data_IF_645922392581
#
_entry.id   IF_645922392581
#
_cell.length_a   1.000
_cell.length_b   1.000
_cell.length_c   1.000
_cell.angle_alpha   90.00
_cell.angle_beta   90.00
_cell.angle_gamma   90.00
#
_symmetry.space_group_name_H-M   'P 1'
#
loop_
_entity.id
_entity.type
_entity.pdbx_description
1 polymer ?
#
# COMPACT_ATOMS: atom_id res chain seq x y z
N UNK A 1 19.47 -5.23 -13.80
CA UNK A 1 20.43 -4.13 -12.77
C UNK A 1 19.61 -2.89 -13.00
N UNK A 2 19.03 -2.23 -11.68
CA UNK A 2 18.72 -1.05 -11.42
C UNK A 2 20.11 -0.59 -11.86
N UNK A 3 20.45 0.38 -12.62
CA UNK A 3 21.74 1.18 -12.88
C UNK A 3 21.45 1.91 -11.84
N UNK A 4 23.03 2.79 -11.20
CA UNK A 4 22.89 3.88 -10.27
C UNK A 4 21.81 4.98 -10.59
N UNK A 5 22.31 5.06 -11.98
CA UNK A 5 20.71 6.25 -12.68
C UNK A 5 19.57 5.52 -12.82
N UNK A 6 19.36 4.69 -12.60
CA UNK A 6 17.82 4.49 -12.30
C UNK A 6 16.94 4.87 -11.01
N UNK A 7 18.23 4.86 -9.57
CA UNK A 7 18.10 5.33 -8.48
C UNK A 7 17.72 6.79 -8.83
N UNK A 8 18.97 7.17 -8.76
CA UNK A 8 18.93 8.81 -9.14
C UNK A 8 17.99 9.51 -10.00
N UNK A 9 17.43 9.01 -11.46
CA UNK A 9 16.09 9.35 -11.70
C UNK A 9 14.99 9.65 -11.07
N UNK A 10 14.83 8.14 -10.17
CA UNK A 10 13.12 7.94 -9.24
C UNK A 10 13.30 9.10 -8.04
N UNK A 11 14.72 9.16 -7.72
CA UNK A 11 14.90 10.26 -6.16
C UNK A 11 14.65 11.43 -6.68
N UNK A 12 15.31 11.95 -8.41
CA UNK A 12 15.26 13.06 -9.06
C UNK A 12 13.71 13.55 -9.29
N UNK A 13 12.76 12.52 -9.86
CA UNK A 13 11.37 12.77 -9.76
C UNK A 13 10.95 13.18 -8.55
N UNK A 14 10.99 12.24 -7.54
CA UNK A 14 10.36 12.32 -6.02
C UNK A 14 11.20 14.06 -5.72
N UNK A 15 12.45 14.56 -5.54
CA UNK A 15 12.29 15.87 -5.27
C UNK A 15 11.85 17.18 -6.35
N UNK A 16 11.79 16.71 -7.39
CA UNK A 16 10.91 17.42 -8.06
C UNK A 16 9.32 17.86 -8.11
N UNK A 17 8.71 16.72 -7.97
CA UNK A 17 7.40 16.28 -7.13
C UNK A 17 7.27 17.42 -6.02
N UNK A 18 8.47 17.07 -4.98
CA UNK A 18 7.83 18.05 -3.89
C UNK A 18 8.18 19.73 -3.81
N UNK A 19 9.08 20.59 -4.91
CA UNK A 19 9.27 21.16 -5.23
C UNK A 19 7.86 21.85 -6.05
N UNK A 20 6.95 20.31 -7.00
CA UNK A 20 5.98 21.72 -7.62
C UNK A 20 5.17 21.51 -6.87
N UNK A 21 4.67 21.20 -5.75
CA UNK A 21 3.89 20.84 -4.63
C UNK A 21 3.91 21.81 -3.62
N UNK A 22 5.13 22.00 -3.76
CA UNK A 22 5.31 23.85 -2.52
C UNK A 22 4.88 24.54 -3.73
N UNK A 23 5.32 25.01 -4.51
CA UNK A 23 5.06 25.93 -5.61
C UNK A 23 3.14 26.01 -6.18
N UNK A 24 3.17 24.87 -6.30
CA UNK A 24 1.26 24.91 -5.98
C UNK A 24 0.57 25.36 -4.96
N UNK A 25 1.37 25.56 -3.85
CA UNK A 25 0.78 25.74 -2.33
C UNK A 25 -0.15 24.60 -1.93
N UNK A 26 0.13 23.29 -2.18
CA UNK A 26 -0.43 22.05 -1.71
C UNK A 26 -1.85 21.52 -2.50
N UNK A 27 -2.47 22.53 -3.24
CA UNK A 27 -3.54 22.53 -4.06
C UNK A 27 -3.90 20.87 -4.69
N UNK A 28 -2.74 20.11 -4.90
CA UNK A 28 -3.02 19.18 -6.01
C UNK A 28 -2.17 18.30 -4.35
N UNK A 29 -2.64 16.53 -4.39
CA UNK A 29 -1.54 15.69 -3.88
C UNK A 29 -0.92 14.99 -4.07
N UNK A 30 0.55 15.18 -3.78
CA UNK A 30 2.09 14.62 -4.13
C UNK A 30 2.09 13.39 -5.25
N UNK A 31 1.04 12.31 -4.60
CA UNK A 31 1.01 11.24 -5.52
C UNK A 31 0.39 11.78 -6.97
N UNK A 32 -0.81 12.18 -7.06
CA UNK A 32 -0.86 12.77 -8.69
C UNK A 32 -0.03 13.27 -9.62
N UNK A 33 0.57 14.06 -8.91
CA UNK A 33 2.19 14.63 -9.89
C UNK A 33 3.07 14.22 -9.80
N UNK A 34 3.31 13.05 -9.11
CA UNK A 34 4.26 12.16 -9.39
C UNK A 34 3.79 11.29 -10.52
N UNK A 35 2.60 10.43 -10.78
CA UNK A 35 2.01 10.13 -11.79
C UNK A 35 2.13 10.63 -13.65
N UNK A 36 1.75 11.78 -13.23
CA UNK A 36 1.95 12.85 -14.01
C UNK A 36 3.27 12.49 -14.55
N UNK A 37 4.23 13.38 -13.91
CA UNK A 37 5.76 13.20 -14.01
C UNK A 37 6.15 11.60 -14.46
N UNK A 38 5.56 11.04 -14.22
CA UNK A 38 5.77 9.26 -14.51
C UNK A 38 5.82 9.13 -16.11
N UNK A 39 4.57 9.80 -16.00
CA UNK A 39 3.99 9.45 -17.66
C UNK A 39 4.91 10.37 -18.93
N UNK A 40 4.94 11.53 -18.35
CA UNK A 40 5.95 12.21 -18.92
C UNK A 40 7.41 11.63 -19.15
N UNK A 41 7.74 11.41 -18.43
CA UNK A 41 9.00 10.37 -18.38
C UNK A 41 8.92 9.69 -19.45
N UNK A 42 7.71 8.79 -19.11
CA UNK A 42 7.55 7.50 -19.97
C UNK A 42 7.56 7.43 -22.09
N UNK A 43 6.58 8.64 -21.22
CA UNK A 43 6.33 9.40 -23.37
C UNK A 43 7.74 10.00 -23.71
N UNK A 44 8.87 10.68 -22.93
CA UNK A 44 9.82 11.17 -23.21
C UNK A 44 10.91 10.02 -23.46
N UNK A 45 10.59 8.76 -23.76
CA UNK A 45 11.39 7.67 -23.60
C UNK A 45 12.33 7.16 -22.51
N UNK A 46 11.85 7.65 -21.21
CA UNK A 46 12.87 7.50 -20.18
C UNK A 46 12.18 5.91 -19.78
N UNK A 47 12.70 4.66 -20.03
CA UNK A 47 12.34 3.22 -19.49
C UNK A 47 13.17 2.88 -18.29
N UNK A 48 12.35 2.77 -17.22
CA UNK A 48 12.84 2.32 -16.17
C UNK A 48 12.69 1.29 -15.81
N UNK A 49 13.09 0.06 -16.16
CA UNK A 49 12.99 -1.16 -15.74
C UNK A 49 13.46 -1.61 -13.97
N UNK A 50 11.92 -1.29 -13.63
CA UNK A 50 12.21 -1.67 -11.97
C UNK A 50 11.74 -3.08 -11.85
N UNK A 51 12.52 -3.58 -11.05
CA UNK A 51 12.16 -5.49 -10.74
C UNK A 51 11.35 -5.02 -9.33
N UNK A 52 10.27 -5.82 -9.33
CA UNK A 52 9.35 -6.01 -8.45
C UNK A 52 9.88 -6.30 -6.94
N UNK A 53 10.67 -7.33 -6.81
CA UNK A 53 11.06 -7.72 -5.68
C UNK A 53 12.25 -7.03 -5.15
N UNK A 54 13.22 -6.35 -6.29
CA UNK A 54 14.10 -5.58 -5.68
C UNK A 54 13.73 -4.11 -5.06
N UNK A 55 12.40 -3.84 -5.54
CA UNK A 55 11.90 -2.18 -5.19
C UNK A 55 10.89 -2.87 -3.41
N UNK A 56 10.67 -3.57 -3.42
CA UNK A 56 10.14 -4.45 -1.94
C UNK A 56 11.13 -4.87 -0.97
N UNK A 57 12.18 -5.11 -1.52
CA UNK A 57 13.68 -5.13 -0.28
C UNK A 57 14.00 -4.37 -0.14
N UNK A 58 13.88 -3.25 -1.28
CA UNK A 58 15.27 -2.20 -1.06
C UNK A 58 14.81 -0.76 -0.43
N UNK A 59 13.35 -0.61 -0.98
CA UNK A 59 12.51 0.79 -0.72
C UNK A 59 11.72 0.47 0.54
N UNK A 60 10.50 -0.72 0.64
CA UNK A 60 9.17 -1.22 1.22
C UNK A 60 9.90 -0.92 2.67
N UNK A 61 10.67 -1.58 3.13
CA UNK A 61 10.91 -1.48 4.73
C UNK A 61 11.51 -0.33 5.12
N UNK A 62 12.65 0.19 4.68
CA UNK A 62 12.70 1.71 4.97
C UNK A 62 11.90 2.48 4.92
N UNK A 63 10.99 2.17 4.05
CA UNK A 63 9.92 3.20 4.00
C UNK A 63 8.76 2.73 5.00
N UNK A 64 8.46 1.36 5.31
CA UNK A 64 7.82 1.35 6.56
C UNK A 64 8.70 1.76 8.23
N UNK A 65 9.66 1.34 8.57
CA UNK A 65 10.63 1.93 9.05
C UNK A 65 10.29 3.53 9.42
N UNK A 66 10.22 3.66 8.42
CA UNK A 66 10.04 5.32 8.82
C UNK A 66 8.63 5.85 9.48
N UNK A 67 7.87 5.57 8.94
CA UNK A 67 6.36 5.25 9.30
C UNK A 67 6.38 4.94 10.41
N UNK A 68 6.30 3.66 10.82
CA UNK A 68 6.96 3.12 12.35
C UNK A 68 7.20 3.98 13.33
N UNK A 69 8.30 4.46 13.17
CA UNK A 69 9.64 5.38 13.80
C UNK A 69 8.77 6.75 14.40
N UNK A 70 7.51 6.92 13.52
CA UNK A 70 6.79 8.37 13.70
C UNK A 70 5.77 8.04 14.82
N UNK A 71 5.57 6.81 15.28
CA UNK A 71 4.35 6.56 15.91
C UNK A 71 4.28 6.24 17.54
N UNK A 72 3.63 7.46 17.76
CA UNK A 72 3.40 7.31 19.50
C UNK A 72 3.03 6.15 20.48
N UNK A 73 3.71 5.19 20.28
CA UNK A 73 3.49 3.83 20.92
C UNK A 73 2.31 4.02 21.82
N UNK A 74 2.37 5.04 23.00
CA UNK A 74 1.15 4.95 24.20
C UNK A 74 -0.21 5.14 23.55
N UNK A 75 0.08 6.12 22.64
CA UNK A 75 -1.30 6.29 21.80
C UNK A 75 -1.97 5.50 21.06
N UNK A 76 -1.53 4.65 20.08
CA UNK A 76 -1.68 3.48 19.84
C UNK A 76 -2.10 2.42 20.90
N UNK A 77 -1.55 2.29 22.32
CA UNK A 77 -2.27 1.06 23.07
C UNK A 77 -3.39 1.46 23.15
N UNK A 78 -4.11 2.77 23.40
CA UNK A 78 -5.43 3.36 23.89
C UNK A 78 -6.19 2.93 22.64
N UNK A 79 -5.47 3.24 21.30
CA UNK A 79 -6.57 3.03 20.39
C UNK A 79 -6.36 1.60 19.06
N UNK A 80 -5.79 0.80 20.21
CA UNK A 80 -5.12 -0.25 19.23
C UNK A 80 -6.27 -1.46 18.67
N UNK A 81 -7.53 -1.56 19.31
CA UNK A 81 -8.86 -2.22 19.27
C UNK A 81 -9.22 -1.40 17.54
N UNK A 82 -9.64 -0.44 17.44
CA UNK A 82 -9.93 0.18 16.18
C UNK A 82 -8.80 -0.08 15.38
N UNK A 83 -7.74 0.56 15.35
CA UNK A 83 -6.68 0.37 14.32
C UNK A 83 -6.36 -0.75 14.04
N UNK A 84 -6.25 -2.39 14.90
CA UNK A 84 -6.22 -3.49 14.49
C UNK A 84 -7.13 -3.85 13.43
N UNK A 85 -8.60 -3.45 13.93
CA UNK A 85 -9.68 -3.77 13.07
C UNK A 85 -9.63 -3.38 11.63
N UNK A 86 -9.16 -1.76 11.64
CA UNK A 86 -9.26 -1.02 10.59
C UNK A 86 -8.14 -2.08 9.36
N UNK A 87 -6.92 -2.34 10.02
CA UNK A 87 -5.86 -2.90 9.69
C UNK A 87 -6.36 -4.33 8.90
N UNK A 88 -7.11 -5.18 9.58
CA UNK A 88 -6.73 -6.52 9.50
C UNK A 88 -8.42 -6.67 8.77
N UNK A 89 -9.07 -6.08 9.68
CA UNK A 89 -10.94 -6.54 9.71
C UNK A 89 -10.91 -6.13 8.19
N UNK A 90 -10.82 -4.54 8.39
CA UNK A 90 -11.28 -3.86 6.87
C UNK A 90 -10.55 -4.66 5.46
N UNK A 91 -9.53 -4.89 5.80
CA UNK A 91 -8.61 -5.45 4.29
C UNK A 91 -9.07 -6.53 4.20
N UNK A 92 -9.72 -7.81 4.93
CA UNK A 92 -10.27 -8.46 4.53
C UNK A 92 -11.36 -8.60 3.90
N UNK A 93 -12.38 -7.98 4.73
CA UNK A 93 -13.67 -7.52 4.04
C UNK A 93 -13.77 -6.66 2.66
N UNK A 94 -12.41 -5.70 2.59
CA UNK A 94 -13.08 -5.33 1.22
C UNK A 94 -12.00 -6.03 -0.31
N UNK A 95 -11.12 -6.91 0.62
CA UNK A 95 -10.77 -8.34 0.15
C UNK A 95 -11.45 -8.98 -0.65
N UNK A 96 -12.54 -9.58 0.24
CA UNK A 96 -13.58 -10.46 -0.43
C UNK A 96 -14.72 -9.55 -1.12
N UNK A 97 -14.87 -8.42 -0.87
CA UNK A 97 -16.31 -8.26 -1.35
C UNK A 97 -15.61 -7.05 -2.93
N UNK A 98 -14.27 -6.90 -2.85
CA UNK A 98 -13.62 -6.66 -4.00
C UNK A 98 -13.46 -7.57 -5.10
N UNK A 99 -13.45 -8.98 -4.77
CA UNK A 99 -13.08 -9.78 -5.35
C UNK A 99 -14.23 -10.76 -5.72
N UNK A 100 -15.19 -10.54 -4.94
CA UNK A 100 -16.85 -10.91 -5.59
C UNK A 100 -17.00 -9.90 -6.59
N UNK A 101 -16.80 -8.73 -6.25
CA UNK A 101 -17.52 -7.97 -7.41
C UNK A 101 -16.54 -7.80 -8.59
N UNK A 102 -15.26 -8.22 -8.57
CA UNK A 102 -14.52 -8.00 -9.64
C UNK A 102 -14.88 -9.56 -10.78
N UNK A 103 -14.96 -10.55 -9.42
CA UNK A 103 -15.46 -11.87 -10.59
C UNK A 103 -16.90 -12.15 -11.00
N UNK A 104 -17.95 -10.87 -10.54
CA UNK A 104 -19.66 -10.90 -11.11
C UNK A 104 -19.15 -9.89 -11.97
N UNK A 105 -18.43 -8.98 -12.45
CA UNK A 105 -18.06 -8.00 -13.10
C UNK A 105 -17.36 -8.68 -14.62
N UNK A 106 -16.20 -9.87 -14.13
CA UNK A 106 -15.55 -10.40 -14.95
C UNK A 106 -15.90 -12.20 -14.68
N UNK A 107 -16.63 -13.18 -14.94
CA UNK A 107 -16.60 -14.51 -14.56
C UNK A 107 -15.85 -15.25 -14.95
N UNK A 108 -15.13 -15.05 -16.09
CA UNK A 108 -13.94 -15.64 -16.87
C UNK A 108 -12.42 -15.59 -15.88
N UNK A 109 -12.76 -14.82 -15.07
CA UNK A 109 -11.59 -14.90 -13.72
C UNK A 109 -11.92 -15.74 -12.61
N UNK A 110 -10.70 -16.63 -12.56
CA UNK A 110 -11.22 -17.61 -11.08
C UNK A 110 -10.84 -16.72 -9.57
N UNK A 111 -12.43 -16.88 -8.93
CA UNK A 111 -12.17 -16.45 -7.70
C UNK A 111 -10.57 -15.67 -7.21
N UNK A 112 -9.80 -17.06 -7.19
CA UNK A 112 -8.43 -16.87 -6.75
C UNK A 112 -7.80 -15.57 -7.58
N UNK A 113 -7.90 -15.44 -8.28
CA UNK A 113 -6.93 -14.93 -9.45
C UNK A 113 -7.89 -13.28 -9.13
N UNK A 114 -9.49 -13.20 -8.81
CA UNK A 114 -9.95 -11.93 -8.29
C UNK A 114 -9.49 -11.23 -7.05
N UNK A 115 -9.63 -12.32 -6.00
CA UNK A 115 -9.15 -12.46 -4.56
C UNK A 115 -7.90 -11.97 -4.65
N UNK A 116 -7.01 -12.17 -5.72
CA UNK A 116 -5.24 -11.61 -5.76
C UNK A 116 -5.00 -10.44 -5.86
N UNK A 117 -5.74 -9.84 -7.16
CA UNK A 117 -6.43 -8.43 -7.49
C UNK A 117 -6.81 -7.68 -6.73
N UNK A 118 -7.99 -8.30 -5.62
CA UNK A 118 -8.53 -7.43 -4.71
C UNK A 118 -7.70 -7.07 -3.58
N UNK A 119 -6.80 -7.80 -2.90
CA UNK A 119 -5.80 -8.11 -1.96
C UNK A 119 -4.89 -6.93 -2.43
N UNK A 120 -4.18 -6.79 -3.87
CA UNK A 120 -3.21 -6.08 -4.18
C UNK A 120 -3.73 -4.38 -3.83
N UNK A 121 -5.56 -3.97 -4.59
CA UNK A 121 -5.76 -2.93 -4.25
C UNK A 121 -6.04 -2.66 -2.84
N UNK A 122 -6.31 -3.59 -1.70
CA UNK A 122 -7.05 -3.07 -0.79
C UNK A 122 -6.27 -1.97 0.21
N UNK A 123 -4.91 -2.36 0.16
CA UNK A 123 -4.08 -1.64 0.88
C UNK A 123 -4.47 -0.09 0.57
N UNK A 124 -5.17 1.03 1.73
CA UNK A 124 -5.58 2.42 1.58
C UNK A 124 -4.64 3.26 2.01
N UNK A 125 -4.11 4.42 1.55
CA UNK A 125 -2.79 5.02 1.24
C UNK A 125 -3.42 6.01 2.36
N UNK A 126 -3.24 6.05 3.48
CA UNK A 126 -3.45 7.19 4.18
C UNK A 126 -3.06 8.47 4.21
N UNK A 127 -1.28 8.17 3.53
CA UNK A 127 -0.58 10.00 3.39
C UNK A 127 -1.66 10.71 2.26
N UNK A 128 -2.18 9.89 1.56
CA UNK A 128 -2.77 10.81 0.12
C UNK A 128 -4.61 11.24 1.02
N UNK A 129 -4.50 10.62 1.53
CA UNK A 129 -5.84 10.98 2.87
C UNK A 129 -5.23 12.42 3.33
N UNK A 130 -4.49 11.97 4.16
CA UNK A 130 -4.10 13.21 4.67
C UNK A 130 -3.68 14.72 4.53
N UNK A 131 -2.90 14.53 2.85
CA UNK A 131 -2.92 15.22 2.48
C UNK A 131 -4.00 15.94 1.69
N UNK A 132 -5.33 15.79 1.72
CA UNK A 132 -6.16 16.21 1.23
C UNK A 132 -7.12 17.25 2.33
N UNK A 133 -6.41 16.63 3.75
CA UNK A 133 -7.02 16.98 4.99
C UNK A 133 -6.08 18.14 5.43
N UNK A 134 -4.99 18.02 5.17
CA UNK A 134 -3.90 19.11 5.69
C UNK A 134 -4.58 20.78 5.81
N UNK A 135 -4.27 21.24 6.93
CA UNK A 135 -4.71 22.76 6.68
C UNK A 135 -6.43 23.04 6.96
N UNK A 136 -7.23 21.67 7.50
CA UNK A 136 -8.41 21.33 8.21
C UNK A 136 -8.39 20.93 9.59
N UNK A 137 -9.27 21.19 10.15
CA UNK A 137 -9.73 20.62 11.82
C UNK A 137 -9.89 19.70 11.83
N UNK A 138 -9.09 18.62 12.13
CA UNK A 138 -9.53 17.47 12.21
C UNK A 138 -9.16 17.09 13.82
N UNK A 139 -10.02 16.34 14.36
CA UNK A 139 -9.54 15.57 15.60
C UNK A 139 -7.97 14.76 15.48
N UNK A 140 -7.48 14.86 16.29
CA UNK A 140 -6.29 14.33 16.49
C UNK A 140 -6.05 12.50 16.91
N UNK A 141 -7.36 12.22 17.24
CA UNK A 141 -7.96 10.89 17.66
C UNK A 141 -7.98 10.41 16.00
N UNK A 142 -8.57 10.95 15.22
CA UNK A 142 -8.86 10.65 13.83
C UNK A 142 -7.25 10.20 12.77
N UNK A 143 -6.72 11.51 13.10
CA UNK A 143 -5.56 11.36 12.74
C UNK A 143 -4.49 10.19 12.96
N UNK A 144 -4.59 9.81 14.53
CA UNK A 144 -3.91 8.69 15.29
C UNK A 144 -4.28 7.73 14.81
N UNK A 145 -5.89 7.28 14.39
CA UNK A 145 -6.45 5.92 13.82
C UNK A 145 -5.74 5.84 12.38
N UNK A 146 -5.67 6.82 11.59
CA UNK A 146 -5.27 6.75 9.99
C UNK A 146 -3.97 6.47 10.20
N UNK A 147 -2.99 7.11 10.92
CA UNK A 147 -1.88 6.19 11.02
C UNK A 147 -1.65 5.82 11.43
N UNK A 148 -2.24 4.74 12.16
CA UNK A 148 -1.73 3.53 13.00
C UNK A 148 -2.37 2.72 12.16
N UNK A 149 -3.42 2.74 10.84
CA UNK A 149 -4.11 1.52 10.30
C UNK A 149 -3.14 1.94 9.26
N UNK A 150 -2.33 2.35 8.82
CA UNK A 150 -1.92 2.17 7.45
C UNK A 150 -0.98 1.79 7.92
N UNK A 151 0.27 1.88 8.59
CA UNK A 151 1.43 0.94 9.23
C UNK A 151 1.24 -0.35 9.22
N UNK A 152 -0.24 -0.67 9.33
CA UNK A 152 -0.01 -2.43 9.24
C UNK A 152 -1.21 -2.89 8.06
N UNK A 153 -1.86 -2.02 7.69
CA UNK A 153 -2.50 -2.12 6.68
C UNK A 153 -1.87 -2.63 5.60
N UNK A 154 -0.66 -2.24 4.96
CA UNK A 154 0.40 -3.26 3.69
C UNK A 154 0.66 -4.43 3.85
N UNK A 155 1.06 -4.81 5.28
CA UNK A 155 1.33 -5.94 5.71
C UNK A 155 -0.12 -6.87 5.72
N UNK A 156 -1.00 -6.68 6.20
CA UNK A 156 -1.86 -7.62 5.98
C UNK A 156 -2.38 -7.49 4.33
N UNK A 157 -2.55 -6.57 3.41
CA UNK A 157 -3.20 -6.60 2.26
C UNK A 157 -1.58 -7.75 1.53
N UNK A 158 -0.25 -7.85 2.16
CA UNK A 158 0.47 -8.45 1.82
C UNK A 158 -0.03 -9.92 1.89
N UNK A 159 0.40 -9.79 2.69
CA UNK A 159 -0.26 -11.28 3.14
C UNK A 159 -1.51 -12.20 2.72
N UNK A 160 -2.73 -11.50 2.77
CA UNK A 160 -4.11 -11.77 1.84
C UNK A 160 -3.70 -12.06 0.64
N UNK A 161 -2.62 -11.06 -0.56
CA UNK A 161 -2.39 -11.14 -2.09
C UNK A 161 -1.65 -12.37 -2.05
N UNK A 162 -0.44 -12.64 -0.77
CA UNK A 162 0.29 -14.01 -1.19
C UNK A 162 -0.74 -15.49 -0.64
N UNK A 163 -1.65 -15.28 -0.21
CA UNK A 163 -2.37 -16.71 0.22
C UNK A 163 -3.30 -16.41 -0.91
N UNK A 164 -4.15 -15.80 -1.80
CA UNK A 164 -4.85 -15.86 -2.31
C UNK A 164 -4.09 -16.09 -3.73
N UNK A 165 -2.68 -15.34 -4.14
CA UNK A 165 -1.72 -15.94 -5.61
C UNK A 165 -1.63 -17.29 -4.81
N UNK A 166 -1.40 -17.96 -4.34
CA UNK A 166 -1.02 -19.11 -3.67
C UNK A 166 -2.01 -20.45 -3.90
N UNK A 167 -3.23 -19.78 -3.92
CA UNK A 167 -4.54 -20.42 -4.15
C UNK A 167 -4.38 -20.39 -5.70
N UNK A 168 -4.73 -19.24 -6.11
CA UNK A 168 -4.71 -19.33 -7.62
C UNK A 168 -3.49 -19.84 -8.43
N UNK A 169 -2.12 -19.74 -7.86
CA UNK A 169 -1.51 -21.14 -8.97
C UNK A 169 -1.18 -22.41 -8.28
N UNK A 170 -1.89 -22.90 -7.28
CA UNK A 170 -1.63 -24.45 -7.03
C UNK A 170 -3.13 -24.84 -7.02
N UNK A 171 -4.35 -24.37 -6.92
CA UNK A 171 -5.31 -24.92 -6.73
C UNK A 171 -5.80 -25.88 -5.43
N UNK A 172 -5.08 -25.78 -4.36
CA UNK A 172 -5.20 -26.42 -3.33
C UNK A 172 -5.18 -25.90 -2.21
N UNK A 173 -6.43 -24.79 -1.25
CA UNK A 173 -6.63 -24.52 -0.50
C UNK A 173 -6.75 -25.10 1.25
N UNK A 174 -5.67 -24.99 1.78
CA UNK A 174 -5.32 -24.94 3.14
C UNK A 174 -5.84 -24.15 4.04
N UNK A 175 -7.17 -23.88 4.78
CA UNK A 175 -7.19 -23.08 5.56
C UNK A 175 -6.24 -23.10 6.63
N UNK A 176 -5.77 -24.74 7.38
CA UNK A 176 -5.08 -24.65 8.22
C UNK A 176 -3.83 -24.69 7.82
N UNK A 177 -3.07 -24.20 6.87
CA UNK A 177 -1.71 -24.27 6.36
C UNK A 177 -1.52 -22.28 6.18
N UNK A 178 -2.49 -21.96 5.97
CA UNK A 178 -3.16 -20.52 5.39
C UNK A 178 -2.38 -20.02 7.02
N UNK A 179 -3.52 -20.53 8.40
CA UNK A 179 -3.46 -19.96 9.59
C UNK A 179 -1.95 -20.35 10.39
N UNK A 180 -1.58 -21.29 9.81
CA UNK A 180 -0.03 -21.77 10.17
C UNK A 180 1.05 -20.70 9.98
N UNK A 181 1.10 -20.69 8.30
CA UNK A 181 2.07 -19.33 7.86
C UNK A 181 1.97 -17.75 8.77
N UNK A 182 0.58 -17.62 8.91
CA UNK A 182 0.42 -16.74 9.50
C UNK A 182 0.50 -16.44 10.73
N UNK A 183 1.07 -17.06 11.50
CA UNK A 183 1.58 -17.36 12.84
C UNK A 183 2.96 -17.51 12.55
N UNK A 184 3.44 -18.18 11.53
CA UNK A 184 5.13 -17.61 12.05
C UNK A 184 5.85 -17.08 10.52
N UNK A 185 4.87 -16.61 9.91
CA UNK A 185 5.73 -14.86 9.37
C UNK A 185 6.83 -14.26 10.39
N UNK A 186 7.41 -14.40 10.87
CA UNK A 186 8.73 -13.50 11.65
C UNK A 186 9.01 -12.92 10.81
N UNK A 187 8.68 -11.33 11.48
CA UNK A 187 9.03 -10.14 11.17
C UNK A 187 10.99 -10.05 10.70
#
# INVERSE_FOLDING_TARGET
MLTIENILLLLLLAAVSSLLVALFKQKVPQPVILIILGVFAAVAGMHVSLQPDMFMFVFLPPLLFADSFRMPLREFAELRGPILFLAFGLVVLSTLVCGYAIHWIVPELGLPICFTLAAALSPTDTVAVSSLIEGRKVPNRLLQILSGEALFNDASGLVCFRFAMADALTGEFSYRQAFGTFLTVRL
#
